data_IF_884436311187
#
_entry.id   IF_884436311187
#
_cell.length_a   1.000
_cell.length_b   1.000
_cell.length_c   1.000
_cell.angle_alpha   90.00
_cell.angle_beta   90.00
_cell.angle_gamma   90.00
#
_symmetry.space_group_name_H-M   'P 1'
#
loop_
_entity.id
_entity.type
_entity.pdbx_description
1 polymer ?
#
# COMPACT_ATOMS: atom_id res chain seq x y z
N UNK A 1 43.27 -15.67 20.05
CA UNK A 1 41.23 -15.59 19.20
C UNK A 1 40.14 -16.02 20.22
N UNK A 2 40.19 -16.52 21.09
CA UNK A 2 39.21 -16.70 22.37
C UNK A 2 39.07 -15.67 23.04
N UNK A 3 40.58 -15.13 23.16
CA UNK A 3 40.52 -13.74 24.52
C UNK A 3 40.36 -12.88 24.03
N UNK A 4 40.29 -12.24 22.60
CA UNK A 4 39.59 -11.28 21.91
C UNK A 4 38.14 -11.36 21.67
N UNK A 5 37.74 -12.52 21.46
CA UNK A 5 36.11 -12.95 21.36
C UNK A 5 35.81 -12.31 23.04
N UNK A 6 36.25 -12.54 23.98
CA UNK A 6 35.94 -12.63 25.54
C UNK A 6 35.86 -10.95 25.54
N UNK A 7 37.40 -10.41 25.41
CA UNK A 7 37.11 -8.92 25.73
C UNK A 7 35.90 -8.32 24.46
N UNK A 8 35.83 -8.66 23.71
CA UNK A 8 34.70 -8.06 22.91
C UNK A 8 33.13 -8.05 23.09
N UNK A 9 32.88 -9.54 24.15
CA UNK A 9 31.67 -9.79 24.42
C UNK A 9 31.67 -8.83 25.79
N UNK A 10 33.20 -8.87 26.67
CA UNK A 10 32.40 -7.74 27.99
C UNK A 10 32.67 -6.59 27.16
N UNK A 11 33.22 -5.50 26.06
CA UNK A 11 32.54 -4.45 25.89
C UNK A 11 31.25 -4.12 25.35
N UNK A 12 30.90 -5.20 24.99
CA UNK A 12 29.44 -5.31 24.52
C UNK A 12 28.11 -5.08 25.50
N UNK A 13 28.58 -4.86 26.52
CA UNK A 13 27.74 -4.47 27.75
C UNK A 13 27.49 -3.33 27.61
N UNK A 14 27.98 -2.36 26.98
CA UNK A 14 27.49 -1.01 27.00
C UNK A 14 26.63 -0.65 25.84
N UNK A 15 27.27 -1.25 24.41
CA UNK A 15 26.27 -1.52 23.32
C UNK A 15 25.11 -1.98 23.38
N UNK A 16 25.08 -3.59 24.19
CA UNK A 16 23.88 -3.93 24.47
C UNK A 16 22.98 -3.21 25.13
N UNK A 17 22.98 -2.46 26.21
CA UNK A 17 22.57 -1.56 27.30
C UNK A 17 22.23 -0.24 26.03
N UNK A 18 22.85 0.39 25.68
CA UNK A 18 22.52 1.03 24.51
C UNK A 18 21.44 0.30 23.51
N UNK A 19 21.93 -0.57 22.42
CA UNK A 19 20.14 -1.54 21.80
C UNK A 19 19.49 -1.13 22.73
N UNK A 20 18.97 -1.85 23.80
CA UNK A 20 18.52 -2.07 24.38
C UNK A 20 17.70 -1.02 24.78
N UNK A 21 18.31 0.15 25.18
CA UNK A 21 17.80 1.49 25.63
C UNK A 21 17.00 2.27 24.06
N UNK A 22 17.99 2.00 23.08
CA UNK A 22 16.98 2.39 21.70
C UNK A 22 16.26 2.01 21.10
N UNK A 23 15.76 0.60 21.37
CA UNK A 23 14.92 -0.71 20.79
C UNK A 23 13.42 0.05 21.08
N UNK A 24 12.99 0.77 22.38
CA UNK A 24 11.90 0.54 22.40
C UNK A 24 11.16 1.92 21.95
N UNK A 25 11.98 3.00 21.99
CA UNK A 25 12.25 4.03 20.53
C UNK A 25 11.64 3.78 19.51
N UNK A 26 12.69 2.84 18.74
CA UNK A 26 13.44 2.36 17.07
C UNK A 26 11.44 1.13 17.38
N UNK A 27 11.01 0.64 18.11
CA UNK A 27 9.69 0.24 17.39
C UNK A 27 8.60 0.51 18.22
N UNK A 28 8.28 1.75 18.71
CA UNK A 28 6.96 2.82 18.70
C UNK A 28 7.87 3.58 17.50
N UNK A 29 8.62 4.14 16.97
CA UNK A 29 8.70 4.85 15.98
C UNK A 29 8.34 3.83 14.77
N UNK A 30 9.14 2.74 14.18
CA UNK A 30 8.51 2.36 13.26
C UNK A 30 7.31 1.62 13.23
N UNK A 31 6.45 1.67 14.43
CA UNK A 31 5.18 0.88 14.32
C UNK A 31 4.36 2.08 14.44
N UNK A 32 4.44 3.31 14.66
CA UNK A 32 4.09 4.83 14.66
C UNK A 32 3.42 4.74 12.90
N UNK A 33 5.14 4.50 12.04
CA UNK A 33 5.44 4.90 10.96
C UNK A 33 4.44 4.25 9.95
N UNK A 34 4.85 2.91 10.29
CA UNK A 34 3.84 2.09 9.58
C UNK A 34 2.22 2.06 10.09
N UNK A 35 1.43 2.70 10.94
CA UNK A 35 0.88 3.54 11.23
C UNK A 35 0.03 4.31 10.57
N UNK A 36 0.34 5.32 10.57
CA UNK A 36 0.81 6.47 9.90
C UNK A 36 0.43 6.42 8.40
N UNK A 37 1.18 5.50 7.62
CA UNK A 37 1.15 5.07 6.15
C UNK A 37 -0.39 4.09 5.85
N UNK A 38 -0.26 2.97 7.23
CA UNK A 38 -1.48 2.04 6.71
C UNK A 38 -2.95 3.29 7.15
N UNK A 39 -2.82 3.94 7.98
CA UNK A 39 -3.88 5.28 8.45
C UNK A 39 -4.17 5.58 7.13
N UNK A 40 -3.27 6.57 6.36
CA UNK A 40 -3.29 7.18 5.20
C UNK A 40 -3.66 6.49 3.69
N UNK A 41 -3.42 5.19 3.85
CA UNK A 41 -4.38 4.01 2.80
C UNK A 41 -5.91 3.80 3.24
N UNK A 42 -5.97 3.76 4.14
CA UNK A 42 -7.27 3.35 4.57
C UNK A 42 -7.98 4.29 4.58
N UNK A 43 -7.49 6.00 4.79
CA UNK A 43 -8.41 6.96 4.29
C UNK A 43 -8.97 7.20 3.75
N UNK A 44 -8.21 6.32 2.44
CA UNK A 44 -8.43 6.74 0.77
C UNK A 44 -9.67 6.01 0.66
N UNK A 45 -9.66 4.56 1.38
CA UNK A 45 -11.21 3.39 1.04
C UNK A 45 -12.10 3.95 1.55
N UNK A 46 -12.10 4.34 3.10
CA UNK A 46 -12.84 4.56 4.00
C UNK A 46 -12.56 6.08 4.91
N UNK A 47 -13.25 7.04 4.48
CA UNK A 47 -13.00 8.57 4.68
C UNK A 47 -13.67 8.91 6.18
N UNK A 48 -13.64 7.55 6.93
CA UNK A 48 -14.02 7.96 8.22
C UNK A 48 -12.87 8.16 9.11
N UNK A 49 -12.61 8.93 9.84
CA UNK A 49 -11.25 9.46 10.39
C UNK A 49 -11.09 8.13 11.54
N UNK A 50 -12.79 7.95 12.47
CA UNK A 50 -12.53 7.53 13.66
C UNK A 50 -12.56 5.81 13.47
N UNK A 51 -13.23 5.45 12.16
CA UNK A 51 -13.52 3.71 11.89
C UNK A 51 -11.73 3.51 11.51
N UNK A 52 -11.17 4.43 10.58
CA UNK A 52 -9.73 4.29 10.08
C UNK A 52 -8.66 4.29 10.82
N UNK A 53 -8.81 5.19 11.94
CA UNK A 53 -8.00 5.54 13.01
C UNK A 53 -7.61 4.03 13.88
N UNK A 54 -9.11 4.06 14.61
CA UNK A 54 -9.14 2.49 15.39
C UNK A 54 -8.95 0.96 14.18
N UNK A 55 -9.19 0.96 13.32
CA UNK A 55 -8.65 -0.52 12.58
C UNK A 55 -7.43 -0.21 12.50
N UNK A 56 -6.72 1.01 12.13
CA UNK A 56 -5.31 1.05 12.05
C UNK A 56 -4.25 0.44 13.42
N UNK A 57 -5.16 1.39 15.04
CA UNK A 57 -4.44 0.88 16.00
C UNK A 57 -4.71 -0.37 16.19
N UNK A 58 -5.67 -1.29 15.30
CA UNK A 58 -6.07 -2.89 15.94
C UNK A 58 -5.01 -3.11 15.28
N UNK A 59 -4.48 -3.21 14.06
CA UNK A 59 -3.56 -3.66 12.77
C UNK A 59 -2.38 -3.53 13.68
N UNK A 60 -1.62 -2.57 13.79
CA UNK A 60 -0.65 -2.06 14.52
C UNK A 60 -0.09 -3.09 15.94
N UNK A 61 -1.47 -3.04 16.77
CA UNK A 61 -1.09 -3.82 18.29
C UNK A 61 -1.13 -5.32 18.10
N UNK A 62 -2.21 -5.89 16.92
CA UNK A 62 -2.19 -7.02 16.31
C UNK A 62 -0.37 -7.43 15.79
N UNK A 63 0.19 -6.59 14.81
CA UNK A 63 1.35 -6.98 14.70
C UNK A 63 2.56 -7.14 15.62
N UNK A 64 2.77 -6.02 17.09
CA UNK A 64 3.40 -5.99 18.04
C UNK A 64 3.22 -6.85 18.45
N UNK A 65 2.01 -7.50 19.36
CA UNK A 65 1.66 -8.56 20.11
C UNK A 65 2.11 -10.10 19.69
N UNK A 66 1.93 -9.83 18.41
CA UNK A 66 1.80 -11.23 17.58
C UNK A 66 3.15 -11.45 17.49
N UNK A 67 4.17 -10.48 17.39
CA UNK A 67 5.29 -10.30 16.83
C UNK A 67 6.34 -11.09 18.05
N UNK A 68 5.41 -10.35 19.36
CA UNK A 68 6.09 -10.54 20.57
C UNK A 68 5.68 -11.92 21.33
N UNK A 69 4.53 -12.33 20.51
CA UNK A 69 3.56 -13.59 21.28
C UNK A 69 4.48 -14.77 20.37
N UNK A 70 4.75 -14.24 19.06
CA UNK A 70 5.69 -15.73 18.12
C UNK A 70 7.18 -15.83 18.78
N UNK A 71 7.80 -14.98 19.56
CA UNK A 71 8.97 -15.53 19.48
C UNK A 71 9.07 -16.14 21.17
N UNK A 72 7.64 -15.75 21.94
CA UNK A 72 7.42 -17.23 23.56
C UNK A 72 6.56 -18.32 22.93
N UNK A 73 6.27 -18.59 21.78
CA UNK A 73 5.08 -20.03 21.82
C UNK A 73 6.48 -20.39 21.02
N UNK A 74 6.60 -21.87 20.95
CA UNK A 74 6.58 -23.13 20.03
C UNK A 74 5.63 -23.65 19.61
N UNK A 75 6.31 -23.93 17.75
CA UNK A 75 5.17 -24.91 17.47
C UNK A 75 5.17 -26.01 17.80
N UNK A 76 6.59 -26.78 18.51
CA UNK A 76 6.82 -27.96 18.90
C UNK A 76 5.60 -27.97 19.93
N UNK A 77 5.51 -27.49 20.95
CA UNK A 77 4.57 -27.06 21.95
C UNK A 77 3.86 -27.62 21.99
N UNK A 78 2.60 -26.15 21.10
CA UNK A 78 1.48 -26.24 20.94
C UNK A 78 1.18 -25.52 19.29
N UNK A 79 0.74 -26.51 18.34
CA UNK A 79 0.65 -26.40 17.33
C UNK A 79 -0.27 -25.24 16.65
N UNK A 80 -1.74 -25.80 17.07
CA UNK A 80 -2.74 -24.91 17.13
C UNK A 80 -2.74 -23.06 17.68
N UNK A 81 -1.86 -23.19 18.87
CA UNK A 81 -1.73 -21.56 19.36
C UNK A 81 -0.48 -20.83 18.30
N UNK A 82 0.58 -21.72 17.84
CA UNK A 82 1.67 -21.19 16.83
C UNK A 82 0.63 -20.85 15.55
N UNK A 83 -0.02 -21.69 15.15
CA UNK A 83 -0.60 -21.19 13.89
C UNK A 83 -1.79 -19.86 13.75
N UNK A 84 -2.23 -20.07 15.26
CA UNK A 84 -3.26 -19.06 15.69
C UNK A 84 -2.47 -17.71 15.87
N UNK A 85 -1.54 -17.57 16.67
CA UNK A 85 -0.52 -16.41 16.28
C UNK A 85 -0.24 -15.91 14.80
N UNK A 86 0.41 -16.68 14.54
CA UNK A 86 1.16 -16.45 13.04
C UNK A 86 0.39 -16.24 12.20
N UNK A 87 -1.10 -16.77 12.15
CA UNK A 87 -1.81 -16.42 10.88
C UNK A 87 -2.65 -14.92 11.01
N UNK A 88 -2.90 -14.85 12.83
CA UNK A 88 -3.09 -13.24 12.88
C UNK A 88 -2.28 -11.79 12.83
N UNK A 89 -0.92 -12.84 12.74
CA UNK A 89 0.27 -11.85 12.34
C UNK A 89 0.21 -11.40 10.98
N UNK A 90 0.52 -12.96 10.26
CA UNK A 90 0.36 -12.82 8.75
C UNK A 90 -1.10 -11.58 8.23
N UNK A 91 -2.17 -11.88 8.91
CA UNK A 91 -3.10 -11.21 8.30
C UNK A 91 -3.01 -9.43 8.47
N UNK A 92 -2.79 -9.42 9.55
CA UNK A 92 -2.56 -7.89 10.11
C UNK A 92 -1.05 -7.62 9.51
N UNK A 93 -0.08 -7.98 8.82
CA UNK A 93 0.51 -7.73 8.23
C UNK A 93 0.46 -7.50 6.67
N UNK A 94 -0.32 -8.58 6.23
CA UNK A 94 -1.04 -8.06 5.10
C UNK A 94 -2.03 -6.82 4.81
N UNK A 95 -2.74 -6.70 5.88
CA UNK A 95 -3.64 -5.52 5.34
C UNK A 95 -2.74 -3.97 6.14
N UNK A 96 -1.57 -4.10 6.71
CA UNK A 96 -0.58 -3.32 7.48
C UNK A 96 -0.25 -2.98 5.39
N UNK A 97 0.49 -3.74 5.00
CA UNK A 97 1.40 -3.67 3.67
C UNK A 97 0.10 -3.36 2.80
N UNK A 98 -0.76 -3.74 2.38
CA UNK A 98 -1.86 -3.36 1.72
C UNK A 98 -1.89 -2.07 1.35
N UNK A 99 -2.54 -1.25 2.33
CA UNK A 99 -2.95 0.49 2.65
C UNK A 99 -2.02 1.31 2.89
N UNK A 100 -0.46 0.59 3.10
CA UNK A 100 0.90 1.64 3.26
C UNK A 100 1.37 1.45 1.88
N UNK A 101 1.00 0.47 0.67
CA UNK A 101 1.04 0.75 -0.36
C UNK A 101 0.43 1.85 -1.20
N UNK A 102 -0.53 1.25 -1.34
CA UNK A 102 -1.22 2.96 -1.55
C UNK A 102 -0.93 4.50 -1.22
N UNK A 103 -0.50 4.67 0.06
CA UNK A 103 0.05 5.64 0.39
C UNK A 103 1.23 6.17 -0.26
N UNK A 104 2.23 4.83 -0.68
CA UNK A 104 3.55 4.84 -1.29
C UNK A 104 3.08 5.06 -2.18
N UNK A 105 2.20 4.76 -3.27
CA UNK A 105 1.90 4.16 -4.22
C UNK A 105 1.44 5.94 -4.86
N UNK A 106 0.51 6.58 -3.91
CA UNK A 106 0.58 7.93 -4.26
C UNK A 106 1.48 8.67 -4.20
N UNK A 107 2.54 8.79 -3.93
CA UNK A 107 3.58 9.71 -3.41
C UNK A 107 4.43 9.27 -4.25
N UNK A 108 4.70 8.09 -5.00
CA UNK A 108 6.22 7.72 -5.88
C UNK A 108 5.57 7.87 -7.34
N UNK A 109 4.20 7.59 -7.59
CA UNK A 109 3.32 7.55 -9.01
C UNK A 109 2.73 8.63 -8.53
N UNK A 110 2.61 9.49 -8.28
CA UNK A 110 1.98 10.85 -8.39
C UNK A 110 2.16 11.22 -9.80
N UNK A 111 2.76 11.50 -10.33
CA UNK A 111 2.84 11.57 -12.25
C UNK A 111 2.03 10.52 -12.75
N UNK A 112 1.91 9.55 -12.69
CA UNK A 112 1.39 8.65 -13.60
C UNK A 112 -0.55 8.65 -12.75
N UNK A 113 -0.78 8.76 -11.78
CA UNK A 113 -2.56 9.10 -11.10
C UNK A 113 -2.44 10.26 -11.87
N UNK A 114 -1.76 11.33 -11.98
CA UNK A 114 -2.26 12.62 -12.65
C UNK A 114 -2.45 12.45 -14.28
N UNK A 115 -1.40 11.50 -14.50
CA UNK A 115 -1.61 11.28 -16.32
C UNK A 115 -3.10 10.71 -16.45
N UNK A 116 -2.97 9.51 -15.65
CA UNK A 116 -4.12 8.81 -15.91
C UNK A 116 -5.75 9.62 -15.46
N UNK A 117 -5.87 10.64 -14.35
CA UNK A 117 -6.90 11.36 -14.44
C UNK A 117 -7.57 12.61 -15.67
N UNK A 118 -5.81 13.14 -15.80
CA UNK A 118 -5.93 14.10 -17.15
C UNK A 118 -6.53 13.73 -18.36
N UNK A 119 -6.45 12.04 -18.38
CA UNK A 119 -6.86 11.40 -19.39
C UNK A 119 -8.24 11.20 -19.40
N UNK A 120 -8.56 11.00 -18.09
CA UNK A 120 -10.24 10.62 -17.47
C UNK A 120 -10.62 12.08 -18.10
N UNK A 121 -10.14 13.05 -17.63
CA UNK A 121 -11.07 14.23 -17.60
C UNK A 121 -10.99 14.86 -19.50
N UNK A 122 -10.26 14.86 -20.56
CA UNK A 122 -9.85 14.98 -21.38
C UNK A 122 -11.21 13.98 -22.40
N UNK A 123 -11.01 12.76 -22.04
CA UNK A 123 -12.12 11.55 -22.97
C UNK A 123 -13.70 12.33 -22.65
N UNK A 124 -14.54 12.86 -21.97
CA UNK A 124 -15.46 13.43 -22.42
C UNK A 124 -15.75 14.31 -23.45
N UNK A 125 -14.91 15.64 -23.30
CA UNK A 125 -14.04 16.35 -23.50
C UNK A 125 -14.41 16.26 -25.22
N UNK A 126 -13.46 15.37 -25.31
CA UNK A 126 -13.68 14.92 -26.71
C UNK A 126 -14.19 14.44 -27.15
N UNK A 127 -14.88 13.34 -26.52
CA UNK A 127 -16.19 12.41 -27.12
C UNK A 127 -17.40 13.65 -27.65
N UNK A 128 -17.43 14.63 -26.84
CA UNK A 128 -18.50 15.94 -27.20
C UNK A 128 -18.28 16.49 -28.46
N UNK A 129 -16.72 17.17 -28.63
CA UNK A 129 -15.62 17.65 -29.83
C UNK A 129 -16.53 16.54 -31.44
N UNK A 130 -15.52 15.15 -31.08
CA UNK A 130 -16.35 14.04 -32.14
C UNK A 130 -17.87 14.32 -32.31
N UNK A 131 -18.30 14.47 -31.34
CA UNK A 131 -19.87 14.56 -31.52
C UNK A 131 -20.63 15.42 -32.63
N UNK A 132 -20.04 16.68 -32.06
CA UNK A 132 -20.07 17.61 -32.95
C UNK A 132 -19.95 17.75 -34.35
N UNK A 133 -18.21 16.99 -34.75
CA UNK A 133 -17.82 17.20 -36.00
C UNK A 133 -18.39 16.16 -37.20
N UNK A 134 -18.83 14.61 -35.79
CA UNK A 134 -19.85 14.04 -36.67
C UNK A 134 -20.80 14.47 -36.93
N UNK A 135 -21.84 15.18 -36.41
CA UNK A 135 -22.94 15.46 -37.10
C UNK A 135 -22.77 16.52 -37.70
N UNK A 136 -21.95 17.56 -37.58
CA UNK A 136 -21.20 18.39 -39.01
C UNK A 136 -21.36 17.76 -40.24
N UNK A 137 -20.58 16.73 -39.94
CA UNK A 137 -20.13 15.80 -41.56
C UNK A 137 -21.36 15.24 -42.26
N UNK A 138 -22.39 14.58 -41.20
CA UNK A 138 -23.47 14.01 -41.59
C UNK A 138 -24.48 15.30 -42.27
N UNK A 139 -24.52 16.46 -42.21
CA UNK A 139 -25.36 16.98 -42.34
C UNK A 139 -24.66 17.39 -43.75
N UNK A 140 -23.36 18.03 -43.70
CA UNK A 140 -22.78 18.17 -45.27
C UNK A 140 -22.92 16.93 -46.16
N UNK A 141 -22.92 15.89 -45.69
CA UNK A 141 -22.61 14.55 -46.75
C UNK A 141 -24.54 14.94 -46.76
N UNK A 142 -25.03 14.59 -46.35
CA UNK A 142 -26.06 14.59 -46.84
C UNK A 142 -26.95 15.59 -47.46
N UNK A 143 -26.42 16.73 -47.48
CA UNK A 143 -26.70 18.18 -48.62
C UNK A 143 -26.25 17.83 -49.57
N UNK A 144 -24.75 17.17 -49.72
CA UNK A 144 -24.09 17.05 -51.00
C UNK A 144 -24.65 15.62 -51.72
N UNK A 145 -25.01 14.85 -50.76
CA UNK A 145 -26.13 13.99 -51.54
C UNK A 145 -27.83 14.14 -51.97
N UNK A 146 -28.58 15.51 -51.68
CA UNK A 146 -29.75 16.28 -51.87
C UNK A 146 -28.94 16.70 -53.06
N UNK A 147 -28.08 17.41 -53.09
CA UNK A 147 -27.35 18.47 -54.60
C UNK A 147 -27.38 17.18 -55.17
N UNK A 148 -26.80 16.44 -55.58
CA UNK A 148 -26.32 15.30 -56.43
C UNK A 148 -27.95 14.78 -57.15
N UNK A 149 -28.61 14.06 -55.86
CA UNK A 149 -29.90 13.69 -56.77
C UNK A 149 -30.97 14.88 -57.50
N UNK A 150 -31.11 16.18 -57.14
CA UNK A 150 -31.44 17.32 -57.19
C UNK A 150 -31.27 17.50 -58.74
N UNK A 151 -29.78 17.49 -59.04
CA UNK A 151 -28.89 17.48 -60.17
C UNK A 151 -29.19 16.08 -61.59
N UNK A 152 -29.27 14.95 -61.14
CA UNK A 152 -29.46 13.98 -61.63
C UNK A 152 -31.16 13.99 -62.00
N UNK A 153 -32.36 14.34 -61.35
CA UNK A 153 -33.11 14.69 -62.20
C UNK A 153 -33.33 16.05 -62.57
N UNK A 154 -32.61 16.63 -63.06
CA UNK A 154 -32.54 17.88 -63.58
C UNK A 154 -32.04 17.25 -65.14
N UNK A 155 -30.85 16.47 -65.08
CA UNK A 155 -30.27 16.15 -66.58
C UNK A 155 -31.44 15.21 -67.24
N UNK A 156 -32.00 13.99 -66.20
CA UNK A 156 -33.26 13.22 -66.51
C UNK A 156 -34.68 13.71 -67.13
N UNK A 157 -34.39 14.82 -66.64
CA UNK A 157 -35.58 15.95 -66.95
C UNK A 157 -35.18 16.36 -68.82
N UNK A 158 -34.42 17.13 -68.71
CA UNK A 158 -33.72 17.20 -70.26
C UNK A 158 -33.70 16.16 -71.00
N UNK A 159 -33.16 14.88 -70.76
CA UNK A 159 -33.35 14.15 -71.44
C UNK A 159 -34.77 13.57 -71.97
N UNK A 160 -35.46 13.77 -71.59
CA UNK A 160 -36.85 12.97 -71.48
C UNK A 160 -37.41 11.78 -71.00
N UNK A 161 -36.52 11.49 -69.47
CA UNK A 161 -36.49 10.23 -69.04
C UNK A 161 -37.02 10.15 -67.65
N UNK A 162 -36.84 11.42 -67.20
CA UNK A 162 -37.64 11.72 -65.98
C UNK A 162 -39.21 11.25 -65.91
N UNK A 163 -39.54 10.09 -64.97
CA UNK A 163 -40.98 9.00 -65.06
C UNK A 163 -42.08 10.55 -64.70
N UNK A 164 -41.93 11.48 -64.28
CA UNK A 164 -43.20 12.59 -63.25
C UNK A 164 -42.72 13.69 -63.96
N UNK A 165 -41.81 13.71 -65.81
CA UNK A 165 -41.62 14.70 -65.73
C UNK A 165 -42.40 15.33 -67.16
N UNK A 166 -42.05 16.05 -67.87
CA UNK A 166 -42.81 16.81 -69.04
C UNK A 166 -42.70 15.66 -70.75
N UNK A 167 -41.61 14.59 -70.40
CA UNK A 167 -40.99 13.77 -71.66
C UNK A 167 -41.31 13.89 -72.42
N UNK A 168 -40.92 15.58 -73.06
CA UNK A 168 -39.93 16.20 -73.91
C UNK A 168 -39.07 16.58 -73.19
N UNK A 169 -37.31 15.82 -74.51
CA UNK A 169 -36.16 16.22 -74.11
C UNK A 169 -36.16 17.68 -74.94
N UNK A 170 -34.91 18.43 -73.89
CA UNK A 170 -35.33 19.62 -73.25
C UNK A 170 -34.83 20.72 -72.35
N UNK A 171 -34.47 21.68 -72.28
CA UNK A 171 -34.55 22.63 -71.00
C UNK A 171 -35.54 23.45 -70.89
N UNK A 172 -37.01 22.99 -70.63
CA UNK A 172 -38.32 22.89 -70.37
C UNK A 172 -38.47 23.75 -68.91
N UNK A 173 -39.46 24.11 -68.41
CA UNK A 173 -39.73 24.76 -67.15
C UNK A 173 -39.52 23.80 -65.70
N UNK A 174 -39.78 22.32 -65.90
CA UNK A 174 -39.61 21.53 -65.18
C UNK A 174 -38.18 21.44 -64.72
N UNK A 175 -37.34 21.63 -65.55
CA UNK A 175 -35.78 21.61 -65.74
C UNK A 175 -35.19 22.85 -65.08
N UNK A 176 -35.61 23.67 -65.33
CA UNK A 176 -35.47 25.50 -64.49
C UNK A 176 -35.48 24.97 -62.91
N UNK A 177 -36.89 24.70 -62.84
CA UNK A 177 -37.05 24.12 -61.27
C UNK A 177 -36.28 23.38 -60.53
N UNK A 178 -36.02 22.22 -61.19
CA UNK A 178 -35.00 21.29 -60.92
C UNK A 178 -33.66 21.59 -60.06
N UNK A 179 -32.94 22.92 -61.57
CA UNK A 179 -31.80 23.36 -61.44
C UNK A 179 -31.78 24.22 -60.22
N UNK A 180 -32.96 25.17 -60.08
CA UNK A 180 -33.14 26.11 -59.19
C UNK A 180 -33.07 25.51 -57.99
N UNK A 181 -33.62 24.46 -57.47
CA UNK A 181 -33.54 23.27 -56.22
C UNK A 181 -32.32 23.34 -55.88
N UNK A 182 -31.30 22.42 -57.07
CA UNK A 182 -30.43 22.49 -57.12
C UNK A 182 -29.13 23.34 -56.51
N UNK A 183 -29.58 24.52 -56.87
CA UNK A 183 -28.66 25.74 -56.93
C UNK A 183 -29.03 26.65 -55.13
N UNK A 184 -30.29 26.15 -54.69
CA UNK A 184 -30.99 26.46 -53.63
C UNK A 184 -30.22 25.57 -52.18
N UNK A 185 -29.76 24.35 -52.65
CA UNK A 185 -29.39 23.20 -51.82
C UNK A 185 -27.56 23.22 -51.81
N UNK A 186 -27.67 23.98 -52.82
CA UNK A 186 -25.71 24.74 -53.15
C UNK A 186 -25.87 25.28 -52.20
N UNK A 187 -26.60 26.76 -51.83
CA UNK A 187 -26.95 27.61 -51.13
C UNK A 187 -27.16 27.18 -49.86
N UNK A 188 -27.58 26.70 -49.50
CA UNK A 188 -27.68 25.79 -47.79
C UNK A 188 -26.38 25.05 -47.53
N UNK A 189 -25.71 24.52 -48.02
CA UNK A 189 -24.27 23.46 -48.20
C UNK A 189 -23.34 24.22 -48.18
N UNK A 190 -23.16 25.75 -48.77
CA UNK A 190 -22.17 27.15 -47.98
C UNK A 190 -22.58 27.20 -46.93
N UNK A 191 -24.30 27.83 -46.86
CA UNK A 191 -24.09 28.21 -45.29
C UNK A 191 -23.74 27.22 -44.37
N UNK A 192 -23.53 26.03 -44.55
CA UNK A 192 -23.64 25.24 -43.59
C UNK A 192 -22.15 24.87 -43.17
N UNK A 193 -21.32 24.75 -44.11
CA UNK A 193 -19.52 25.17 -44.70
C UNK A 193 -18.95 26.17 -43.80
N UNK A 194 -20.16 27.60 -44.53
CA UNK A 194 -19.57 29.01 -43.64
C UNK A 194 -20.57 29.05 -41.96
N UNK A 195 -21.03 28.36 -41.29
CA UNK A 195 -21.24 28.61 -39.82
C UNK A 195 -20.05 28.09 -39.35
N UNK A 196 -19.30 29.09 -38.99
CA UNK A 196 -18.16 28.79 -38.28
C UNK A 196 -18.15 28.99 -37.23
N UNK A 197 -19.00 29.33 -35.99
CA UNK A 197 -19.20 30.22 -34.84
C UNK A 197 -19.25 28.63 -34.01
N UNK A 198 -19.79 27.59 -34.54
CA UNK A 198 -19.88 26.01 -33.79
C UNK A 198 -18.25 25.81 -33.74
N UNK A 199 -17.65 25.86 -34.93
CA UNK A 199 -15.96 25.32 -35.15
C UNK A 199 -15.17 25.69 -34.53
N UNK A 200 -15.43 27.32 -34.76
CA UNK A 200 -13.77 28.22 -33.89
C UNK A 200 -14.38 28.11 -32.31
N UNK A 201 -15.51 27.78 -32.32
CA UNK A 201 -15.21 27.65 -30.52
C UNK A 201 -14.90 26.10 -30.23
N UNK A 202 -15.29 25.10 -30.52
CA UNK A 202 -14.44 23.58 -30.56
C UNK A 202 -13.37 23.78 -31.09
N UNK A 203 -12.63 24.12 -31.95
CA UNK A 203 -11.54 24.35 -32.50
C UNK A 203 -10.20 25.41 -31.45
N UNK A 204 -10.69 26.17 -30.49
CA UNK A 204 -10.24 27.02 -29.46
C UNK A 204 -10.28 26.07 -28.47
N UNK A 205 -11.33 25.30 -28.20
CA UNK A 205 -11.45 23.96 -26.95
C UNK A 205 -10.03 23.09 -27.36
N UNK A 206 -10.10 22.35 -28.35
CA UNK A 206 -9.51 21.86 -28.79
C UNK A 206 -7.93 22.19 -28.67
N UNK A 207 -7.88 23.08 -28.99
CA UNK A 207 -6.39 24.14 -29.46
C UNK A 207 -5.62 24.02 -27.79
N UNK A 208 -6.73 24.56 -27.08
CA UNK A 208 -6.41 24.78 -25.97
C UNK A 208 -6.20 23.49 -24.57
N UNK A 209 -6.94 22.49 -24.98
CA UNK A 209 -6.69 20.79 -24.74
C UNK A 209 -5.74 20.79 -25.27
N UNK A 210 -5.11 20.89 -26.02
CA UNK A 210 -3.78 20.42 -27.07
C UNK A 210 -2.59 21.17 -26.11
N UNK A 211 -2.25 22.16 -25.51
CA UNK A 211 -1.50 22.68 -24.97
C UNK A 211 -1.60 22.17 -23.16
N UNK A 212 -2.68 21.60 -22.78
CA UNK A 212 -2.59 21.34 -21.34
C UNK A 212 -1.98 20.19 -21.29
N UNK A 213 -1.17 20.33 -19.99
CA UNK A 213 -0.53 19.42 -19.46
C UNK A 213 -0.89 18.79 -17.84
N UNK A 214 -0.85 17.37 -17.52
CA UNK A 214 -1.47 17.17 -16.35
C UNK A 214 -0.69 17.94 -15.31
N UNK A 215 0.40 18.34 -15.05
CA UNK A 215 0.96 19.52 -14.53
C UNK A 215 0.44 21.59 -14.41
N UNK A 216 -0.46 21.35 -15.35
CA UNK A 216 -0.70 22.82 -15.78
C UNK A 216 -2.48 22.83 -14.57
N UNK A 217 -2.20 21.72 -13.76
CA UNK A 217 -3.81 22.18 -12.96
C UNK A 217 -3.22 21.84 -11.58
N UNK A 218 -1.60 22.22 -11.46
CA UNK A 218 -0.92 22.16 -9.89
C UNK A 218 -0.65 23.42 -9.83
N UNK A 219 -0.37 24.11 -8.45
CA UNK A 219 -0.13 25.52 -8.51
C UNK A 219 -0.91 26.49 -9.28
N UNK A 220 -1.84 27.17 -8.47
CA UNK A 220 -2.58 27.99 -9.30
C UNK A 220 -3.61 27.37 -10.84
N UNK A 221 -3.68 26.39 -10.51
CA UNK A 221 -4.35 25.54 -11.63
C UNK A 221 -5.98 25.59 -11.96
N UNK A 222 -6.30 26.04 -10.11
CA UNK A 222 -7.99 26.73 -10.34
C UNK A 222 -8.36 27.27 -11.69
N UNK A 223 -7.45 28.71 -11.47
CA UNK A 223 -8.02 29.68 -12.75
C UNK A 223 -7.79 28.82 -14.40
N UNK A 224 -6.73 28.15 -14.44
CA UNK A 224 -6.74 26.91 -16.45
C UNK A 224 -7.97 26.11 -15.83
N UNK A 225 -7.94 25.76 -14.68
CA UNK A 225 -9.87 24.76 -14.79
C UNK A 225 -10.86 25.74 -15.37
N UNK A 226 -10.94 26.66 -14.62
CA UNK A 226 -11.86 27.74 -14.54
C UNK A 226 -12.05 28.43 -16.27
N UNK A 227 -10.96 28.24 -16.78
CA UNK A 227 -10.63 28.66 -18.26
C UNK A 227 -11.17 27.89 -19.23
N UNK A 228 -10.46 26.38 -18.57
CA UNK A 228 -11.32 25.20 -19.56
C UNK A 228 -12.75 25.12 -19.14
N UNK A 229 -13.52 25.34 -18.15
CA UNK A 229 -14.87 25.28 -18.14
C UNK A 229 -15.54 26.30 -18.69
N UNK A 230 -14.87 27.76 -18.85
CA UNK A 230 -15.52 28.40 -19.76
C UNK A 230 -15.48 28.33 -21.01
N UNK A 231 -14.55 27.59 -21.58
CA UNK A 231 -13.92 27.33 -23.23
C UNK A 231 -15.26 26.11 -23.53
N UNK A 232 -15.12 25.26 -22.44
CA UNK A 232 -16.27 24.25 -22.95
C UNK A 232 -17.75 24.77 -22.80
N UNK A 233 -17.86 25.72 -22.09
CA UNK A 233 -19.92 26.52 -21.61
C UNK A 233 -19.60 26.92 -23.11
N UNK A 234 -18.73 27.82 -23.80
CA UNK A 234 -19.03 28.70 -24.51
C UNK A 234 -19.27 27.66 -26.12
N UNK A 235 -18.55 26.22 -26.13
CA UNK A 235 -18.42 25.26 -27.38
C UNK A 235 -20.07 24.59 -27.20
N UNK A 236 -20.00 24.53 -25.91
CA UNK A 236 -21.44 23.58 -25.82
C UNK A 236 -23.09 25.02 -25.84
N UNK A 237 -22.88 26.01 -26.16
CA UNK A 237 -23.83 27.10 -26.19
C UNK A 237 -23.90 27.10 -27.93
N UNK A 238 -22.49 27.51 -28.74
CA UNK A 238 -22.28 27.16 -30.07
C UNK A 238 -22.96 25.96 -30.84
N UNK A 239 -22.36 24.80 -29.70
CA UNK A 239 -22.80 23.61 -30.82
C UNK A 239 -24.60 23.44 -30.66
N UNK A 240 -25.16 23.52 -29.37
CA UNK A 240 -26.63 23.54 -29.52
C UNK A 240 -26.97 24.83 -30.11
N UNK A 241 -26.41 25.95 -30.60
CA UNK A 241 -27.23 26.67 -31.52
C UNK A 241 -27.36 26.23 -32.70
N UNK A 242 -25.94 26.04 -33.16
CA UNK A 242 -25.83 25.24 -34.50
C UNK A 242 -26.99 24.00 -34.73
N UNK A 243 -26.80 22.98 -33.84
CA UNK A 243 -27.81 22.06 -33.99
C UNK A 243 -29.04 22.75 -34.33
N UNK A 244 -29.62 23.27 -32.94
CA UNK A 244 -30.95 24.30 -33.05
C UNK A 244 -31.74 24.93 -34.61
N UNK A 245 -30.34 25.39 -34.94
CA UNK A 245 -30.43 25.89 -36.22
C UNK A 245 -30.71 24.97 -37.57
N UNK A 246 -29.77 23.72 -37.46
CA UNK A 246 -29.75 22.78 -38.17
C UNK A 246 -31.06 21.55 -38.11
N UNK A 247 -31.90 21.59 -37.07
CA UNK A 247 -32.51 20.43 -36.76
C UNK A 247 -32.08 19.30 -35.86
N UNK A 248 -31.14 19.52 -35.48
CA UNK A 248 -30.62 18.50 -34.69
C UNK A 248 -30.93 18.65 -33.01
N UNK A 249 -31.07 17.20 -32.37
CA UNK A 249 -31.20 17.17 -30.94
C UNK A 249 -29.86 18.02 -29.98
N UNK A 250 -30.03 18.51 -29.49
CA UNK A 250 -28.82 19.50 -28.08
C UNK A 250 -28.06 17.92 -27.61
N UNK A 251 -26.63 18.79 -27.89
CA UNK A 251 -25.84 17.70 -27.34
C UNK A 251 -25.46 17.84 -26.16
N UNK A 252 -24.96 16.64 -25.67
CA UNK A 252 -25.07 16.59 -24.07
C UNK A 252 -23.62 16.88 -23.83
N UNK A 253 -24.03 17.42 -22.59
CA UNK A 253 -22.86 18.36 -22.14
C UNK A 253 -22.32 17.42 -21.37
N UNK A 254 -20.83 17.23 -21.36
CA UNK A 254 -19.75 16.51 -20.95
C UNK A 254 -19.46 16.27 -19.48
N UNK A 255 -19.77 15.59 -18.66
CA UNK A 255 -19.49 15.40 -17.36
C UNK A 255 -17.88 15.51 -16.78
N UNK A 256 -17.91 16.40 -16.42
CA UNK A 256 -16.77 17.09 -15.96
C UNK A 256 -16.59 16.50 -14.64
N UNK A 257 -14.91 15.83 -13.78
CA UNK A 257 -14.09 16.00 -12.67
C UNK A 257 -14.52 17.58 -12.72
N UNK A 258 -14.83 17.41 -10.61
CA UNK A 258 -14.35 19.24 -10.07
C UNK A 258 -12.76 19.10 -10.29
N UNK A 259 -12.93 20.63 -10.05
CA UNK A 259 -11.40 20.93 -9.52
C UNK A 259 -11.20 20.30 -8.25
N UNK A 260 -11.71 19.63 -7.50
CA UNK A 260 -10.97 19.19 -5.97
C UNK A 260 -11.06 17.36 -6.45
N UNK A 261 -11.62 17.40 -6.99
CA UNK A 261 -11.56 15.80 -7.26
C UNK A 261 -10.68 15.52 -8.24
N UNK A 262 -9.88 16.50 -9.11
CA UNK A 262 -8.60 16.06 -9.87
C UNK A 262 -7.75 16.39 -8.98
N UNK A 263 -7.79 17.56 -7.78
CA UNK A 263 -6.77 17.18 -7.44
C UNK A 263 -6.65 16.76 -6.40
N UNK A 264 -7.35 15.86 -5.90
CA UNK A 264 -7.64 14.64 -4.84
C UNK A 264 -7.54 12.90 -6.07
N UNK A 265 -5.75 13.20 -5.90
CA UNK A 265 -5.10 11.70 -6.41
C UNK A 265 -5.70 10.66 -5.02
N UNK A 266 -6.48 9.83 -5.55
CA UNK A 266 -7.23 8.59 -4.71
C UNK A 266 -6.64 7.40 -5.96
N UNK A 267 -5.55 6.63 -5.57
CA UNK A 267 -5.15 5.65 -6.18
C UNK A 267 -6.46 4.44 -6.38
N UNK A 268 -7.14 4.15 -7.53
CA UNK A 268 -7.95 2.85 -7.59
C UNK A 268 -7.31 1.27 -7.42
N UNK A 269 -8.56 0.06 -7.31
CA UNK A 269 -7.52 -0.81 -7.19
C UNK A 269 -7.35 -1.39 -9.08
N UNK A 270 -8.12 -0.40 -10.09
CA UNK A 270 -7.60 -0.56 -11.21
C UNK A 270 -5.97 -0.12 -11.37
N UNK A 271 -5.45 0.47 -11.04
CA UNK A 271 -3.78 1.14 -10.45
C UNK A 271 -2.97 -0.03 -10.06
N UNK A 272 -3.21 -0.78 -9.40
CA UNK A 272 -2.92 -2.17 -8.74
C UNK A 272 -2.17 -3.07 -10.65
N UNK A 273 -3.02 -3.01 -11.73
CA UNK A 273 -2.59 -3.45 -12.90
C UNK A 273 -0.94 -2.94 -12.91
N UNK A 274 -0.20 -1.51 -12.59
CA UNK A 274 1.02 -0.92 -12.64
C UNK A 274 1.57 -1.05 -11.17
N UNK A 275 1.90 -1.74 -11.29
CA UNK A 275 2.39 -2.59 -9.52
C UNK A 275 4.03 -1.46 -9.70
N UNK A 276 3.86 -0.66 -8.66
CA UNK A 276 5.25 0.11 -8.16
C UNK A 276 6.40 -0.64 -7.37
N UNK A 277 7.03 -1.50 -7.97
CA UNK A 277 8.33 -2.09 -6.91
C UNK A 277 8.65 -1.43 -5.52
N UNK A 278 8.37 -0.07 -5.75
CA UNK A 278 9.36 0.71 -4.58
C UNK A 278 8.63 0.96 -3.68
N UNK A 279 7.38 1.06 -4.15
CA UNK A 279 5.89 1.66 -3.38
C UNK A 279 5.82 0.07 -2.11
N UNK A 280 5.65 -1.09 -3.05
CA UNK A 280 5.73 -2.32 -1.91
C UNK A 280 7.09 -2.75 -1.43
N UNK A 281 8.31 -2.82 -1.58
CA UNK A 281 9.21 -2.46 -1.20
C UNK A 281 9.16 -1.76 0.14
N UNK A 282 8.71 -0.20 0.51
CA UNK A 282 8.98 0.72 1.59
C UNK A 282 7.40 0.35 2.13
N UNK A 283 6.14 -0.25 1.94
CA UNK A 283 5.54 -0.93 2.42
C UNK A 283 5.84 -2.32 3.59
N UNK A 284 6.22 -2.75 2.48
CA UNK A 284 6.53 -4.12 4.03
C UNK A 284 8.31 -3.92 4.54
N UNK A 285 8.94 -2.92 4.16
CA UNK A 285 10.33 -2.69 5.02
C UNK A 285 9.80 -2.05 6.21
N UNK A 286 8.66 -1.55 6.78
CA UNK A 286 8.15 -1.34 7.93
C UNK A 286 7.77 -2.47 8.82
N UNK A 287 7.13 -2.83 8.59
CA UNK A 287 6.39 -3.96 9.34
C UNK A 287 7.34 -5.09 9.17
N UNK A 288 8.81 -5.36 8.37
CA UNK A 288 9.80 -6.68 8.31
C UNK A 288 10.74 -5.78 9.42
N UNK A 289 10.92 -4.84 9.22
CA UNK A 289 11.76 -4.14 10.58
C UNK A 289 11.07 -4.12 11.52
N UNK A 290 10.30 -3.74 12.23
CA UNK A 290 9.26 -3.99 13.64
C UNK A 290 9.66 -5.32 13.96
N UNK A 291 9.35 -6.45 13.48
CA UNK A 291 8.90 -8.08 13.09
C UNK A 291 10.45 -8.54 13.54
N UNK A 292 11.65 -7.80 12.83
CA UNK A 292 12.77 -7.95 12.90
C UNK A 292 13.60 -8.13 13.97
N UNK A 293 13.33 -6.73 14.81
CA UNK A 293 14.03 -6.35 15.60
C UNK A 293 12.99 -7.05 17.10
N UNK A 294 12.05 -7.40 16.81
CA UNK A 294 10.80 -7.96 17.97
C UNK A 294 11.86 -9.39 18.25
N UNK A 295 12.18 -9.96 17.09
CA UNK A 295 12.64 -11.60 16.90
C UNK A 295 14.27 -11.70 17.22
N UNK A 296 14.98 -10.54 16.60
CA UNK A 296 15.99 -9.92 17.37
C UNK A 296 16.04 -10.16 19.00
N UNK A 297 15.57 -9.51 19.37
CA UNK A 297 15.32 -9.07 20.81
C UNK A 297 14.97 -10.70 21.66
N UNK A 298 14.45 -10.90 21.18
CA UNK A 298 14.63 -12.72 22.10
C UNK A 298 15.42 -13.63 21.88
N UNK A 299 16.13 -13.39 20.67
CA UNK A 299 17.39 -14.14 20.56
C UNK A 299 18.60 -13.56 20.89
N UNK A 300 18.73 -12.62 21.56
CA UNK A 300 19.88 -12.10 22.77
C UNK A 300 20.46 -13.66 23.28
N UNK A 301 21.63 -13.69 22.64
CA UNK A 301 21.53 -15.46 23.86
C UNK A 301 21.41 -15.06 25.10
N UNK A 302 20.53 -15.70 26.08
CA UNK A 302 20.48 -15.56 27.53
C UNK A 302 21.86 -15.33 28.35
N UNK A 303 22.78 -15.50 27.58
CA UNK A 303 23.57 -15.30 28.48
C UNK A 303 24.29 -13.94 29.38
N UNK A 304 23.38 -12.98 28.70
CA UNK A 304 23.30 -11.70 29.65
C UNK A 304 21.98 -11.64 30.81
N UNK A 305 21.33 -12.77 30.20
CA UNK A 305 20.62 -12.97 31.63
C UNK A 305 21.55 -12.28 32.90
N UNK A 306 20.67 -12.05 33.86
CA UNK A 306 21.10 -11.73 35.25
C UNK A 306 21.45 -13.05 36.07
N UNK A 307 22.78 -13.64 35.85
CA UNK A 307 22.80 -14.57 37.26
C UNK A 307 21.14 -14.92 37.58
N UNK A 308 21.23 -14.13 38.34
CA UNK A 308 19.96 -13.95 39.08
C UNK A 308 18.57 -15.15 38.43
N UNK A 309 17.68 -14.07 37.32
CA UNK A 309 16.96 -14.47 36.39
C UNK A 309 17.66 -16.33 35.82
N UNK A 310 18.85 -16.69 36.30
CA UNK A 310 18.85 -17.97 35.30
C UNK A 310 18.85 -19.05 36.93
N UNK A 311 19.49 -18.29 37.89
CA UNK A 311 18.71 -19.11 39.19
C UNK A 311 17.52 -19.14 39.71
N UNK A 312 16.56 -18.23 39.03
CA UNK A 312 15.11 -18.74 39.61
C UNK A 312 14.39 -19.72 38.34
N UNK A 313 15.17 -19.80 37.00
CA UNK A 313 14.73 -20.55 35.63
C UNK A 313 14.63 -21.93 36.39
N UNK A 314 16.51 -22.18 36.75
CA UNK A 314 16.97 -23.26 37.27
C UNK A 314 16.09 -24.14 38.38
N UNK A 315 16.25 -23.05 39.87
CA UNK A 315 15.54 -23.56 40.62
C UNK A 315 13.63 -23.73 40.46
N UNK A 316 13.18 -23.04 39.58
CA UNK A 316 11.83 -23.49 39.15
C UNK A 316 11.85 -24.92 38.60
N UNK A 317 12.74 -25.05 37.85
CA UNK A 317 12.58 -26.73 37.21
C UNK A 317 13.25 -27.74 37.99
N UNK A 318 13.82 -27.01 38.73
CA UNK A 318 14.05 -28.15 40.43
C UNK A 318 12.90 -28.56 41.33
N UNK A 319 12.10 -27.20 41.52
CA UNK A 319 11.48 -27.63 42.49
C UNK A 319 10.14 -28.14 42.01
N UNK A 320 9.82 -28.58 40.58
CA UNK A 320 8.29 -28.63 39.80
C UNK A 320 8.85 -29.91 39.04
N UNK A 321 9.96 -30.72 38.73
CA UNK A 321 10.71 -31.79 38.71
C UNK A 321 11.45 -32.88 39.29
N UNK A 322 10.54 -34.36 39.25
CA UNK A 322 11.15 -35.16 39.92
C UNK A 322 12.84 -35.48 39.34
N UNK A 323 13.39 -35.14 40.34
CA UNK A 323 14.94 -35.41 39.71
C UNK A 323 15.88 -36.92 40.61
N UNK A 324 16.46 -37.13 39.95
CA UNK A 324 17.58 -38.41 40.14
C UNK A 324 18.62 -38.27 39.64
N UNK A 325 19.99 -38.54 40.58
CA UNK A 325 21.27 -38.76 40.39
C UNK A 325 21.64 -39.81 40.10
N UNK A 326 21.86 -40.15 38.57
CA UNK A 326 22.50 -41.05 37.93
C UNK A 326 23.77 -41.84 38.07
N UNK A 327 24.06 -43.09 37.78
CA UNK A 327 25.17 -43.70 38.30
C UNK A 327 26.56 -43.02 37.82
N UNK A 328 26.43 -41.60 36.83
CA UNK A 328 27.40 -40.49 36.33
C UNK A 328 27.68 -39.27 37.41
N UNK A 329 26.79 -39.60 38.62
CA UNK A 329 26.59 -38.17 39.07
C UNK A 329 26.46 -36.98 38.77
N UNK A 330 25.21 -37.52 37.34
CA UNK A 330 24.49 -36.00 36.42
C UNK A 330 23.02 -36.40 36.98
N UNK A 331 22.64 -35.12 37.11
CA UNK A 331 21.14 -34.69 38.07
C UNK A 331 20.10 -35.16 36.50
N UNK A 332 19.50 -36.26 36.20
CA UNK A 332 18.22 -36.72 35.41
C UNK A 332 16.87 -35.93 35.59
N UNK A 333 16.25 -34.94 34.77
CA UNK A 333 15.13 -34.82 35.33
C UNK A 333 13.85 -35.12 34.89
N UNK A 334 12.66 -35.98 35.71
CA UNK A 334 11.45 -36.08 34.22
C UNK A 334 10.94 -35.37 33.68
N UNK A 335 10.66 -35.17 32.09
CA UNK A 335 10.16 -34.43 31.49
C UNK A 335 8.76 -33.73 32.37
N UNK A 336 8.66 -32.22 32.37
CA UNK A 336 7.83 -31.73 32.74
C UNK A 336 6.38 -32.03 32.15
N UNK A 337 6.42 -32.73 31.56
CA UNK A 337 5.03 -32.74 30.97
C UNK A 337 4.04 -33.84 32.32
N UNK A 338 4.35 -33.76 33.41
CA UNK A 338 4.08 -34.59 34.39
C UNK A 338 2.81 -33.67 34.91
N UNK A 339 1.77 -33.99 34.92
CA UNK A 339 1.31 -34.25 36.42
C UNK A 339 0.54 -33.46 37.46
N UNK A 340 1.72 -32.05 37.31
CA UNK A 340 1.19 -30.95 37.78
C UNK A 340 0.79 -29.70 37.45
N UNK A 341 -0.46 -30.13 37.08
CA UNK A 341 -2.14 -28.59 37.78
C UNK A 341 -1.41 -28.25 38.50
N UNK A 342 -0.04 -27.53 38.88
CA UNK A 342 0.34 -26.71 39.59
C UNK A 342 -0.57 -24.85 39.53
N UNK A 343 -1.00 -24.63 39.97
CA UNK A 343 -1.63 -23.83 40.51
C UNK A 343 -0.99 -22.76 40.18
N UNK A 344 -1.54 -21.79 39.53
CA UNK A 344 -1.34 -20.34 40.14
C UNK A 344 -0.29 -19.19 39.55
N UNK A 345 1.16 -19.90 39.98
CA UNK A 345 1.94 -18.93 39.79
C UNK A 345 3.20 -19.16 38.35
N UNK A 346 2.96 -20.56 37.76
CA UNK A 346 3.27 -20.53 36.52
C UNK A 346 2.54 -21.04 35.54
N UNK A 347 2.60 -20.85 34.32
CA UNK A 347 1.65 -21.01 32.93
C UNK A 347 2.07 -22.52 32.71
N UNK A 348 1.72 -23.39 32.77
CA UNK A 348 2.51 -24.64 31.80
C UNK A 348 3.50 -24.06 30.44
N UNK A 349 2.62 -23.20 29.86
CA UNK A 349 3.70 -22.79 28.49
C UNK A 349 4.68 -22.06 28.68
N UNK A 350 4.90 -21.51 30.22
CA UNK A 350 5.72 -20.67 30.18
C UNK A 350 7.13 -22.00 30.70
N UNK A 351 6.49 -22.95 31.70
CA UNK A 351 7.49 -23.69 31.92
C UNK A 351 7.85 -24.27 30.70
N UNK A 352 7.75 -24.84 29.60
CA UNK A 352 7.71 -25.40 28.40
C UNK A 352 8.78 -24.48 27.31
N UNK A 353 7.93 -23.48 27.57
CA UNK A 353 9.42 -21.85 26.84
C UNK A 353 10.22 -22.34 27.50
N UNK A 354 10.71 -22.10 29.07
CA UNK A 354 12.07 -22.11 29.70
C UNK A 354 12.67 -23.61 29.17
N UNK A 355 12.04 -24.53 29.90
CA UNK A 355 12.93 -26.21 29.40
C UNK A 355 13.44 -25.90 27.88
N UNK A 356 12.53 -25.68 26.94
CA UNK A 356 12.94 -25.82 25.67
C UNK A 356 14.24 -24.71 25.02
N UNK A 357 14.10 -23.51 26.19
CA UNK A 357 15.13 -22.44 25.77
C UNK A 357 16.40 -23.39 26.52
N UNK A 358 16.55 -23.85 27.33
CA UNK A 358 17.88 -24.11 28.22
C UNK A 358 18.60 -25.57 27.15
N UNK A 359 17.68 -26.20 26.64
CA UNK A 359 17.79 -27.17 25.74
C UNK A 359 18.51 -26.61 24.47
N UNK A 360 17.67 -25.67 23.78
CA UNK A 360 18.58 -25.56 22.65
C UNK A 360 20.03 -24.36 22.97
N UNK A 361 19.77 -23.74 24.25
CA UNK A 361 21.18 -23.16 25.01
C UNK A 361 22.28 -24.11 25.21
N UNK A 362 21.71 -25.52 24.99
CA UNK A 362 23.20 -26.24 25.43
C UNK A 362 23.12 -26.76 26.80
N UNK A 363 21.99 -26.36 27.62
CA UNK A 363 22.51 -26.38 29.32
C UNK A 363 21.51 -27.80 29.95
N UNK A 364 20.37 -28.08 28.80
CA UNK A 364 19.75 -29.51 29.11
C UNK A 364 20.31 -30.25 28.15
N UNK A 365 20.11 -31.78 28.07
CA UNK A 365 20.09 -32.57 27.17
C UNK A 365 19.00 -32.95 27.17
N UNK A 366 18.17 -33.64 26.31
CA UNK A 366 17.13 -34.75 26.67
C UNK A 366 17.53 -35.84 26.17
N UNK A 367 17.39 -36.92 27.12
CA UNK A 367 17.97 -38.29 27.00
C UNK A 367 16.58 -39.56 26.46
N UNK A 368 15.66 -38.89 26.51
CA UNK A 368 14.38 -40.01 26.22
C UNK A 368 12.98 -39.04 26.34
N UNK A 369 11.90 -39.45 25.62
CA UNK A 369 10.97 -38.75 25.70
C UNK A 369 10.52 -38.37 26.81
N UNK A 370 10.52 -38.15 28.32
CA UNK A 370 10.34 -38.03 29.61
C UNK A 370 11.58 -38.06 30.55
N UNK A 371 12.98 -38.05 30.25
CA UNK A 371 13.98 -37.14 30.85
C UNK A 371 14.95 -36.53 30.25
N UNK A 372 15.11 -35.45 30.70
CA UNK A 372 16.50 -34.80 30.82
C UNK A 372 17.49 -34.18 31.57
N UNK A 373 18.71 -34.46 31.28
CA UNK A 373 19.83 -34.48 32.05
C UNK A 373 19.96 -32.86 31.95
N UNK A 374 20.52 -32.54 32.66
CA UNK A 374 21.81 -30.95 33.05
C UNK A 374 23.31 -31.13 32.62
N UNK A 375 23.33 -30.40 31.86
CA UNK A 375 25.18 -30.78 30.77
C UNK A 375 25.71 -29.81 31.77
N UNK A 376 26.87 -30.31 31.83
CA UNK A 376 28.36 -29.97 32.48
C UNK A 376 28.41 -28.47 32.23
N UNK A 377 28.33 -27.84 31.28
CA UNK A 377 27.74 -26.58 31.08
C UNK A 377 26.78 -25.84 31.97
N UNK A 378 25.78 -26.45 32.19
CA UNK A 378 24.77 -25.89 33.23
C UNK A 378 25.30 -25.44 34.88
N UNK A 379 25.96 -27.08 35.10
CA UNK A 379 26.61 -26.88 36.62
C UNK A 379 27.58 -25.91 36.55
N UNK A 380 28.67 -26.09 35.66
CA UNK A 380 29.86 -24.97 35.58
C UNK A 380 29.00 -23.63 36.21
N UNK A 381 27.91 -23.03 34.99
CA UNK A 381 27.27 -21.74 35.72
C UNK A 381 26.39 -21.94 36.87
N UNK A 382 26.16 -22.87 37.29
CA UNK A 382 25.74 -22.75 38.84
C UNK A 382 27.04 -22.50 39.74
N UNK A 383 28.01 -23.64 39.47
CA UNK A 383 29.18 -23.00 40.09
C UNK A 383 29.73 -21.61 40.64
N UNK A 384 29.51 -20.98 39.40
CA UNK A 384 29.85 -19.38 38.94
C UNK A 384 28.93 -18.55 39.87
N UNK A 385 27.51 -19.19 40.00
CA UNK A 385 26.72 -18.31 40.94
C UNK A 385 26.36 -18.73 42.56
N UNK A 386 26.95 -20.03 42.33
CA UNK A 386 26.51 -19.90 43.83
C UNK A 386 27.91 -20.13 44.90
N UNK A 387 29.26 -19.76 43.75
CA UNK A 387 31.12 -20.17 44.69
C UNK A 387 30.88 -18.45 44.00
N UNK A 388 30.23 -17.27 44.73
CA UNK A 388 31.01 -15.54 44.57
C UNK A 388 32.32 -15.78 44.48
N UNK A 389 32.76 -15.21 43.17
CA UNK A 389 34.38 -14.88 42.81
C UNK A 389 35.11 -14.96 44.32
N UNK A 390 36.16 -15.69 44.81
CA UNK A 390 37.02 -15.40 45.90
C UNK A 390 37.80 -14.04 45.18
N UNK A 391 37.24 -12.82 45.87
CA UNK A 391 37.89 -11.79 45.43
C UNK A 391 39.23 -11.91 46.23
N UNK A 392 40.18 -12.08 45.35
CA UNK A 392 41.67 -12.17 45.90
C UNK A 392 42.41 -11.88 47.40
N UNK A 393 42.09 -12.66 48.19
CA UNK A 393 42.12 -12.40 49.75
C UNK A 393 44.15 -12.42 49.06
N UNK A 394 44.45 -12.26 47.91
CA UNK A 394 45.97 -11.99 47.82
C UNK A 394 46.27 -10.35 48.00
N UNK A 395 45.39 -9.13 47.57
CA UNK A 395 45.34 -8.71 48.55
C UNK A 395 45.16 -7.56 49.52
N UNK A 396 44.89 -8.51 50.70
CA UNK A 396 44.53 -8.23 52.01
C UNK A 396 46.07 -8.51 53.06
N UNK A 397 46.35 -9.63 52.52
CA UNK A 397 47.53 -9.55 52.82
C UNK A 397 49.28 -8.80 52.73
N UNK A 398 48.91 -7.77 52.31
CA UNK A 398 49.82 -6.93 52.36
C UNK A 398 49.59 -5.39 52.65
N UNK A 399 48.54 -5.18 53.58
CA UNK A 399 48.93 -4.36 54.29
C UNK A 399 49.09 -4.70 55.45
N UNK A 400 50.43 -4.49 55.63
CA UNK A 400 51.46 -4.63 56.69
C UNK A 400 51.06 -3.44 57.64
N UNK A 401 50.88 -3.60 59.02
CA UNK A 401 50.34 -2.57 60.05
C UNK A 401 51.92 -2.43 60.39
N UNK A 402 52.62 -1.57 59.97
CA UNK A 402 53.67 -1.05 60.85
C UNK A 402 53.11 0.34 61.52
N UNK A 403 52.43 0.15 62.41
CA UNK A 403 53.13 0.95 63.79
C UNK A 403 53.77 2.30 63.15
N UNK A 404 53.75 3.13 64.29
CA UNK A 404 54.01 4.18 64.60
C UNK A 404 53.62 4.34 66.21
N UNK A 405 53.92 3.97 67.40
CA UNK A 405 54.70 4.67 68.65
C UNK A 405 55.01 5.74 68.29
N UNK A 406 54.69 6.81 68.77
CA UNK A 406 55.31 8.00 69.85
C UNK A 406 54.07 8.52 70.18
#
# INVERSE_FOLDING_TARGET
>A
MLRSIYLFIKQDSLLVRVVMLLRLPLILGLSTASGYTTYNGLMMFVPVFWISLLLTVAVQSLIVIGSYQLTKISWRVSLLQFLGVFGSLILAATVSVFFSYFTFYRNFEEFHLRQSQFVTLKTPINAFCKSVHDAKNKLVSDQQKKIATSNSRAIEEALGRLKDGSKKIGTGSMYHFLKKEAENEYNILQQLKNSNEAERSIAKLETFLATLTPMDFLNRGEKKYGDLQMLIGDAIVAANQFGSNNGLPSFAQPELMSYEEYNNLKPSLQDLAHISPLAIFLALAFDLFTFFIMISYERIPYGHLRKEMWFHVVKTIMEYSDWKINQNNQLEFQDIKTQYEISTAYNDGERKHWTWQLLNLGYLRKIDSTRIEFTPRLLELFGEILLPPQEDKQNAINEDPRIDAI
#
